data_IF_460838532435
#
_entry.id   IF_460838532435
#
_cell.length_a   1.000
_cell.length_b   1.000
_cell.length_c   1.000
_cell.angle_alpha   90.00
_cell.angle_beta   90.00
_cell.angle_gamma   90.00
#
_symmetry.space_group_name_H-M   'P 1'
#
loop_
_entity.id
_entity.type
_entity.pdbx_description
1 polymer ?
#
# COMPACT_ATOMS: atom_id res chain seq x y z
N UNK A 1 -50.92 -5.71 3.15
CA UNK A 1 -49.92 -3.70 3.22
C UNK A 1 -49.16 -4.04 1.98
N UNK A 2 -48.75 -3.57 0.89
CA UNK A 2 -47.56 -3.91 -0.37
C UNK A 2 -46.14 -2.84 0.25
N UNK A 3 -44.94 -2.89 -0.28
CA UNK A 3 -44.19 -2.51 -0.23
C UNK A 3 -43.52 -1.13 -0.94
N UNK A 4 -43.00 -0.06 -0.18
CA UNK A 4 -42.82 1.26 -0.87
C UNK A 4 -41.26 1.24 -0.89
N UNK A 5 -41.02 0.88 -2.26
CA UNK A 5 -39.31 1.03 -2.93
C UNK A 5 -39.38 2.57 -2.29
N UNK A 6 -37.62 3.32 -2.39
CA UNK A 6 -36.96 4.38 -3.00
C UNK A 6 -36.11 4.42 -3.38
N UNK A 7 -35.99 4.72 -4.61
CA UNK A 7 -35.07 4.74 -5.72
C UNK A 7 -33.97 5.93 -4.97
N UNK A 8 -32.57 5.85 -5.16
CA UNK A 8 -31.83 6.09 -6.21
C UNK A 8 -31.19 7.56 -6.48
N UNK A 9 -30.87 8.47 -5.48
CA UNK A 9 -30.36 9.66 -6.23
C UNK A 9 -28.74 9.58 -5.87
N UNK A 10 -27.73 8.86 -6.07
CA UNK A 10 -26.61 9.64 -5.67
C UNK A 10 -25.60 9.31 -7.46
N UNK A 11 -26.35 10.51 -8.21
CA UNK A 11 -25.07 10.29 -9.10
C UNK A 11 -24.41 11.62 -9.47
N UNK A 12 -23.19 11.86 -9.97
CA UNK A 12 -22.78 13.22 -10.46
C UNK A 12 -21.97 13.98 -9.21
N UNK A 13 -20.68 13.78 -9.23
CA UNK A 13 -19.76 14.76 -9.09
C UNK A 13 -18.67 14.21 -9.58
N UNK A 14 -18.35 13.60 -10.64
CA UNK A 14 -16.83 13.55 -11.37
C UNK A 14 -16.96 14.46 -12.38
N UNK A 15 -16.34 15.23 -12.70
CA UNK A 15 -15.83 16.11 -13.38
C UNK A 15 -14.43 16.82 -13.23
N UNK A 16 -13.29 16.36 -13.86
CA UNK A 16 -12.43 17.17 -13.37
C UNK A 16 -11.31 16.36 -14.57
N UNK A 17 -11.26 16.82 -15.54
CA UNK A 17 -10.36 16.01 -16.50
C UNK A 17 -9.05 16.90 -16.43
N UNK A 18 -8.16 15.39 -16.96
CA UNK A 18 -6.96 15.59 -17.95
C UNK A 18 -5.93 17.07 -18.22
N UNK A 19 -5.04 16.35 -17.69
CA UNK A 19 -3.94 17.14 -18.26
C UNK A 19 -2.47 16.78 -17.87
N UNK A 20 -0.98 15.70 -18.17
CA UNK A 20 -0.63 15.92 -18.77
C UNK A 20 0.58 14.88 -19.15
N UNK A 21 0.82 14.81 -20.79
CA UNK A 21 2.11 13.95 -21.03
C UNK A 21 3.27 14.47 -21.86
N UNK A 22 4.16 14.91 -21.55
CA UNK A 22 5.08 14.66 -22.18
C UNK A 22 6.67 14.11 -21.70
N UNK A 23 7.44 13.33 -21.83
CA UNK A 23 8.22 13.56 -22.60
C UNK A 23 9.46 13.38 -21.75
N UNK A 24 10.62 12.64 -21.68
CA UNK A 24 11.76 12.93 -22.44
C UNK A 24 12.48 11.60 -21.72
N UNK A 25 12.65 10.57 -22.96
CA UNK A 25 14.41 9.43 -22.60
C UNK A 25 14.97 10.23 -23.34
N UNK A 26 16.34 10.14 -22.67
CA UNK A 26 17.47 10.09 -22.72
C UNK A 26 18.36 9.24 -22.19
N UNK A 27 19.13 8.07 -22.89
CA UNK A 27 19.86 7.04 -22.77
C UNK A 27 21.47 7.59 -23.04
N UNK A 28 22.25 7.30 -21.92
CA UNK A 28 23.80 6.83 -22.64
C UNK A 28 24.40 5.48 -21.75
N UNK A 29 24.62 5.02 -22.87
CA UNK A 29 25.32 3.59 -22.38
C UNK A 29 26.68 4.52 -22.18
N UNK A 30 27.66 4.07 -21.08
CA UNK A 30 29.16 3.92 -21.31
C UNK A 30 29.85 2.94 -21.20
N UNK A 31 30.80 2.41 -22.25
CA UNK A 31 31.21 1.35 -22.55
C UNK A 31 32.28 1.28 -21.35
N UNK A 32 32.69 -0.24 -21.25
CA UNK A 32 33.85 -0.98 -20.70
C UNK A 32 35.21 -0.45 -21.12
N UNK A 33 36.41 0.00 -20.91
CA UNK A 33 37.54 0.29 -21.24
C UNK A 33 38.97 -1.22 -20.42
N UNK A 34 39.22 -1.53 -20.69
CA UNK A 34 40.77 -1.81 -21.16
C UNK A 34 40.74 -2.78 -19.86
N UNK A 35 41.46 -4.05 -20.29
CA UNK A 35 42.70 -4.48 -19.33
C UNK A 35 43.07 -5.26 -20.74
N UNK A 36 44.62 -5.87 -21.42
CA UNK A 36 45.18 -6.56 -22.23
C UNK A 36 46.02 -7.46 -22.07
N UNK A 37 46.55 -7.63 -22.91
CA UNK A 37 47.87 -8.83 -23.14
C UNK A 37 47.37 -10.99 -22.97
N UNK A 38 47.16 -11.50 -24.65
CA UNK A 38 47.94 -12.18 -24.80
C UNK A 38 48.30 -12.80 -26.25
N UNK A 39 49.49 -12.54 -26.63
CA UNK A 39 50.26 -12.87 -27.85
C UNK A 39 49.75 -14.58 -28.43
N UNK A 40 49.69 -14.66 -29.56
CA UNK A 40 50.34 -15.40 -30.20
C UNK A 40 50.27 -15.14 -31.59
N UNK A 41 51.46 -15.18 -32.41
CA UNK A 41 51.93 -15.41 -33.81
C UNK A 41 51.13 -15.90 -34.85
N UNK A 42 51.31 -15.86 -36.09
CA UNK A 42 51.84 -15.67 -37.55
C UNK A 42 51.00 -17.05 -38.23
N UNK A 43 50.49 -16.45 -39.25
CA UNK A 43 50.66 -17.07 -40.19
C UNK A 43 49.25 -16.76 -41.69
N UNK A 44 49.90 -16.09 -42.86
CA UNK A 44 49.27 -15.56 -43.90
C UNK A 44 49.11 -16.68 -44.85
N UNK A 45 47.80 -16.93 -45.58
CA UNK A 45 47.99 -17.20 -47.31
C UNK A 45 46.17 -17.26 -47.50
N UNK A 46 46.26 -16.11 -48.55
CA UNK A 46 45.17 -16.31 -50.13
C UNK A 46 43.76 -16.46 -49.94
N UNK A 47 42.93 -15.77 -50.75
CA UNK A 47 42.14 -15.11 -51.20
C UNK A 47 41.38 -16.88 -51.97
N UNK A 48 40.18 -16.94 -52.42
CA UNK A 48 39.39 -15.97 -52.69
C UNK A 48 37.65 -15.73 -52.65
N UNK A 49 36.93 -14.84 -53.18
CA UNK A 49 35.64 -15.03 -53.35
C UNK A 49 34.21 -15.96 -52.99
N UNK A 50 32.95 -15.97 -52.51
CA UNK A 50 32.08 -15.89 -52.85
C UNK A 50 30.92 -15.38 -52.24
N UNK A 51 29.86 -14.96 -53.01
CA UNK A 51 28.38 -14.34 -52.69
C UNK A 51 27.34 -15.01 -53.41
N UNK A 52 26.38 -15.26 -52.83
CA UNK A 52 25.20 -14.71 -52.25
C UNK A 52 24.37 -15.75 -51.52
N UNK A 53 23.54 -15.27 -50.52
CA UNK A 53 22.49 -15.48 -50.60
C UNK A 53 21.05 -14.74 -49.45
N UNK A 54 20.63 -13.92 -49.93
CA UNK A 54 19.75 -13.13 -49.00
C UNK A 54 18.41 -13.83 -48.76
N UNK A 55 18.53 -14.26 -47.42
CA UNK A 55 17.59 -15.03 -46.67
C UNK A 55 17.17 -13.86 -45.68
N UNK A 56 16.16 -13.56 -46.00
CA UNK A 56 15.02 -12.47 -44.98
C UNK A 56 14.41 -13.80 -43.85
N UNK A 57 14.87 -13.35 -42.77
CA UNK A 57 13.99 -13.85 -41.67
C UNK A 57 13.08 -13.18 -41.55
N UNK A 58 11.78 -13.26 -41.94
CA UNK A 58 10.66 -12.59 -41.09
C UNK A 58 10.36 -12.93 -39.72
N UNK A 59 10.96 -11.72 -39.45
CA UNK A 59 10.88 -10.62 -37.91
C UNK A 59 9.03 -11.10 -37.74
N UNK A 60 9.09 -12.13 -36.81
CA UNK A 60 7.72 -12.43 -36.17
C UNK A 60 7.28 -11.46 -35.25
N UNK A 61 6.87 -10.38 -35.34
CA UNK A 61 6.35 -9.09 -34.15
C UNK A 61 5.43 -9.75 -33.37
N UNK A 62 6.45 -10.02 -32.16
CA UNK A 62 5.46 -10.70 -30.88
C UNK A 62 4.49 -9.60 -30.77
N UNK A 63 3.32 -9.75 -30.63
CA UNK A 63 2.53 -9.18 -30.29
C UNK A 63 2.10 -8.82 -28.67
N UNK A 64 2.79 -7.65 -28.43
CA UNK A 64 3.06 -7.49 -26.89
C UNK A 64 1.16 -7.33 -26.40
N UNK A 65 1.12 -8.46 -25.25
CA UNK A 65 0.09 -8.73 -24.94
C UNK A 65 -0.02 -7.49 -24.03
N UNK A 66 -1.39 -7.07 -23.77
CA UNK A 66 -1.64 -5.63 -23.09
C UNK A 66 -1.64 -6.44 -21.62
N UNK A 67 -1.36 -5.24 -20.47
CA UNK A 67 -0.94 -6.11 -19.63
C UNK A 67 -3.02 -5.92 -19.05
N UNK A 68 -3.20 -7.81 -18.10
CA UNK A 68 -4.27 -7.83 -17.79
C UNK A 68 -4.79 -6.73 -16.83
N UNK A 69 -6.17 -6.46 -16.58
CA UNK A 69 -6.27 -5.20 -15.99
C UNK A 69 -6.25 -6.18 -14.38
N UNK A 70 -5.50 -5.39 -13.08
CA UNK A 70 -5.64 -5.82 -11.83
C UNK A 70 -7.01 -6.70 -11.28
N UNK A 71 -7.16 -8.04 -10.91
CA UNK A 71 -8.60 -8.53 -10.33
C UNK A 71 -8.55 -8.15 -8.99
N UNK A 72 -10.18 -7.29 -8.96
CA UNK A 72 -10.45 -6.84 -7.80
C UNK A 72 -10.59 -8.05 -6.96
N UNK A 73 -11.18 -7.98 -5.39
CA UNK A 73 -11.32 -8.39 -4.56
C UNK A 73 -12.69 -9.84 -4.62
N UNK A 74 -12.12 -10.88 -4.25
CA UNK A 74 -12.96 -11.95 -4.60
C UNK A 74 -14.03 -11.73 -3.21
N UNK A 75 -15.35 -12.70 -3.97
CA UNK A 75 -16.45 -13.00 -2.92
C UNK A 75 -16.08 -12.77 -1.35
N UNK A 76 -15.12 -14.30 -1.53
CA UNK A 76 -14.64 -14.41 0.00
C UNK A 76 -13.95 -12.99 0.82
N UNK A 77 -13.05 -12.85 -0.30
CA UNK A 77 -12.23 -11.26 0.44
C UNK A 77 -13.03 -10.16 0.69
N UNK A 78 -13.86 -9.90 -0.07
CA UNK A 78 -15.13 -9.17 0.87
C UNK A 78 -15.80 -9.31 2.27
N UNK A 79 -16.38 -10.44 2.15
CA UNK A 79 -16.86 -11.19 3.61
C UNK A 79 -15.57 -11.03 4.72
N UNK A 80 -14.44 -11.39 4.49
CA UNK A 80 -13.40 -11.08 5.43
C UNK A 80 -13.67 -9.44 6.00
N UNK A 81 -13.97 -8.46 5.00
CA UNK A 81 -13.34 -7.11 5.23
C UNK A 81 -15.05 -6.97 5.94
N UNK A 82 -16.10 -7.65 5.54
CA UNK A 82 -17.28 -7.11 6.52
C UNK A 82 -17.61 -7.66 7.68
N UNK A 83 -16.72 -8.85 7.47
CA UNK A 83 -16.65 -9.85 9.45
C UNK A 83 -15.87 -8.70 10.31
N UNK A 84 -14.76 -8.41 9.31
CA UNK A 84 -12.93 -7.17 10.10
C UNK A 84 -14.55 -6.26 10.63
N UNK A 85 -14.78 -5.69 9.72
CA UNK A 85 -15.92 -4.29 10.39
C UNK A 85 -16.78 -4.71 11.36
N UNK A 86 -17.68 -5.70 11.44
CA UNK A 86 -18.38 -5.87 11.87
C UNK A 86 -17.60 -6.14 13.75
N UNK A 87 -16.43 -6.64 13.73
CA UNK A 87 -15.93 -7.23 15.22
C UNK A 87 -15.50 -5.31 15.36
N UNK A 88 -14.81 -4.35 14.51
CA UNK A 88 -14.52 -3.21 14.70
C UNK A 88 -15.73 -3.04 15.27
N UNK A 89 -16.52 -2.82 14.98
CA UNK A 89 -18.43 -2.20 15.51
C UNK A 89 -18.42 -2.80 16.18
N UNK A 90 -18.51 -4.10 16.86
CA UNK A 90 -19.14 -4.47 18.46
C UNK A 90 -17.71 -4.47 19.07
N UNK A 91 -16.57 -4.10 19.10
CA UNK A 91 -15.91 -3.00 20.15
C UNK A 91 -16.24 -1.90 20.29
N UNK A 92 -17.33 -0.96 19.45
CA UNK A 92 -17.67 0.28 19.89
C UNK A 92 -16.69 0.87 18.81
N UNK A 93 -16.32 0.47 18.01
CA UNK A 93 -15.74 1.94 16.61
C UNK A 93 -16.19 1.67 15.70
N UNK A 94 -16.47 2.95 14.78
CA UNK A 94 -16.49 3.02 13.35
C UNK A 94 -15.65 3.11 12.63
N UNK A 95 -15.52 2.16 11.30
CA UNK A 95 -13.91 2.15 10.58
C UNK A 95 -13.50 3.24 9.86
N UNK A 96 -12.66 3.83 9.90
CA UNK A 96 -12.57 5.26 9.22
C UNK A 96 -12.09 4.97 7.55
N UNK A 97 -11.06 3.61 7.05
CA UNK A 97 -11.21 3.86 5.85
C UNK A 97 -11.06 2.27 5.67
N UNK A 98 -12.03 1.38 5.43
CA UNK A 98 -12.13 0.12 4.67
C UNK A 98 -11.27 -0.38 3.48
N UNK A 99 -10.54 0.48 2.84
CA UNK A 99 -9.47 0.49 1.98
C UNK A 99 -7.83 0.10 2.58
N UNK A 100 -7.96 0.94 4.14
CA UNK A 100 -6.74 -0.09 4.58
C UNK A 100 -7.12 -1.54 4.66
N UNK A 101 -7.64 -1.93 4.60
CA UNK A 101 -7.88 -3.52 4.91
C UNK A 101 -7.13 -4.49 3.59
N UNK A 102 -5.94 -4.50 3.67
CA UNK A 102 -5.48 -5.04 2.44
C UNK A 102 -5.90 -6.62 2.40
N UNK A 103 -6.40 -6.77 1.34
CA UNK A 103 -7.14 -8.74 1.36
C UNK A 103 -5.90 -9.36 1.17
N UNK A 104 -5.06 -9.24 0.17
CA UNK A 104 -3.99 -9.76 -0.52
C UNK A 104 -2.72 -10.14 1.00
N UNK A 105 -2.95 -9.00 1.72
CA UNK A 105 -1.90 -9.86 3.44
C UNK A 105 -2.52 -10.22 4.20
N UNK A 106 -1.71 -11.22 4.78
CA UNK A 106 -2.21 -12.17 5.63
C UNK A 106 -2.23 -11.32 7.26
N UNK A 107 -1.16 -10.26 7.00
CA UNK A 107 -1.59 -9.36 8.33
C UNK A 107 -2.28 -8.18 7.85
N UNK A 108 -3.65 -7.59 8.56
CA UNK A 108 -4.35 -6.73 8.00
C UNK A 108 -4.58 -5.93 8.59
N UNK A 109 -4.81 -4.82 8.61
CA UNK A 109 -5.70 -3.84 9.90
C UNK A 109 -6.35 -2.57 9.22
N UNK A 110 -7.45 -2.35 10.59
CA UNK A 110 -8.64 -1.56 10.22
C UNK A 110 -8.30 -0.10 11.22
N UNK A 111 -8.42 0.88 11.11
CA UNK A 111 -8.40 1.89 11.60
C UNK A 111 -9.61 2.94 12.09
N UNK A 112 -10.38 2.19 13.74
CA UNK A 112 -11.72 2.68 13.99
C UNK A 112 -11.69 4.18 14.77
N UNK A 113 -12.87 4.35 14.65
CA UNK A 113 -13.10 5.65 15.96
C UNK A 113 -14.32 5.65 16.25
N UNK A 114 -14.17 5.92 18.02
CA UNK A 114 -15.05 5.49 18.78
C UNK A 114 -16.89 5.69 18.00
N UNK A 115 -17.55 5.32 18.44
CA UNK A 115 -19.33 5.79 17.74
C UNK A 115 -19.18 5.94 18.90
N UNK A 116 -19.90 7.65 18.63
CA UNK A 116 -20.68 8.82 19.79
C UNK A 116 -19.33 9.43 19.98
N UNK A 117 -17.99 9.32 20.05
CA UNK A 117 -17.08 10.14 20.39
C UNK A 117 -16.41 10.32 19.44
N UNK A 118 -16.46 11.46 18.78
CA UNK A 118 -15.46 11.86 17.63
C UNK A 118 -14.24 12.20 17.99
N UNK A 119 -14.11 12.76 19.61
CA UNK A 119 -12.70 13.24 20.09
C UNK A 119 -11.96 12.33 20.94
N UNK A 120 -12.71 11.20 21.00
CA UNK A 120 -11.53 9.93 21.51
C UNK A 120 -10.76 9.51 21.19
N UNK A 121 -10.60 10.00 20.44
CA UNK A 121 -9.26 9.27 19.29
C UNK A 121 -9.85 8.57 18.38
N UNK A 122 -8.04 7.19 17.71
CA UNK A 122 -8.47 6.66 16.99
C UNK A 122 -7.90 5.46 17.47
N UNK A 123 -7.96 4.14 17.27
CA UNK A 123 -7.21 2.63 17.40
C UNK A 123 -6.79 2.04 16.12
N UNK A 124 -5.84 1.05 16.01
CA UNK A 124 -5.75 -0.23 14.84
C UNK A 124 -5.82 -1.30 15.47
N UNK A 125 -6.79 -1.94 14.56
CA UNK A 125 -7.38 -3.20 15.06
C UNK A 125 -6.75 -4.21 13.70
N UNK A 126 -6.10 -5.31 14.64
CA UNK A 126 -5.13 -6.11 13.74
C UNK A 126 -6.04 -7.43 13.24
N UNK A 127 -5.58 -8.05 12.44
CA UNK A 127 -6.51 -9.15 11.84
C UNK A 127 -5.55 -10.05 11.21
N UNK A 128 -5.72 -11.43 11.06
CA UNK A 128 -5.09 -12.66 10.40
C UNK A 128 -6.55 -12.78 9.89
N UNK A 129 -6.88 -12.74 8.25
CA UNK A 129 -7.91 -13.14 7.71
C UNK A 129 -8.84 -12.44 8.14
N UNK A 130 -10.08 -13.78 8.77
CA UNK A 130 -11.08 -13.02 9.55
C UNK A 130 -11.17 -13.27 11.25
N UNK A 131 -10.17 -13.75 11.42
CA UNK A 131 -9.51 -13.96 13.12
C UNK A 131 -9.08 -12.25 13.77
N UNK A 132 -9.68 -11.74 14.61
CA UNK A 132 -9.28 -10.60 15.50
C UNK A 132 -7.98 -10.89 16.37
N UNK A 133 -6.64 -10.17 16.20
CA UNK A 133 -5.20 -10.02 16.88
C UNK A 133 -5.24 -9.46 18.01
N UNK A 134 -6.10 -8.13 18.12
CA UNK A 134 -5.85 -7.18 18.84
C UNK A 134 -5.67 -6.18 18.53
N UNK A 135 -4.97 -4.97 19.59
CA UNK A 135 -5.33 -3.36 18.97
C UNK A 135 -3.57 -3.19 19.08
N UNK A 136 -3.74 -1.97 18.46
CA UNK A 136 -2.12 -1.47 18.71
C UNK A 136 -1.66 -0.69 20.09
N UNK A 137 -2.37 -0.39 20.91
CA UNK A 137 -2.57 -0.06 22.29
C UNK A 137 -3.54 0.41 23.22
N UNK A 138 -3.47 0.27 23.88
CA UNK A 138 -4.10 0.55 25.35
C UNK A 138 -5.29 1.52 25.23
N UNK A 139 -4.36 2.70 24.89
CA UNK A 139 -4.95 4.38 24.68
C UNK A 139 -4.97 4.91 23.30
N UNK A 140 -6.54 5.60 22.83
CA UNK A 140 -6.26 5.79 22.15
C UNK A 140 -5.23 6.62 21.19
N UNK A 141 -5.18 7.18 19.92
CA UNK A 141 -3.88 8.40 19.80
C UNK A 141 -5.23 9.53 18.25
N UNK A 142 -4.68 11.27 18.50
CA UNK A 142 -5.71 11.81 18.07
C UNK A 142 -5.27 11.50 16.76
N UNK A 143 -4.32 11.32 16.27
CA UNK A 143 -4.18 10.80 14.57
C UNK A 143 -3.62 9.55 15.04
N UNK A 144 -3.85 8.63 13.57
CA UNK A 144 -3.46 7.53 13.21
C UNK A 144 -3.91 7.30 12.16
N UNK A 145 -2.38 6.57 10.93
CA UNK A 145 -3.01 5.98 9.85
C UNK A 145 -2.19 4.97 9.46
N UNK A 146 -2.92 4.17 8.60
CA UNK A 146 -1.75 2.93 8.00
C UNK A 146 -1.03 3.93 6.99
N UNK A 147 0.24 3.79 7.16
CA UNK A 147 1.22 4.28 5.92
C UNK A 147 1.90 3.00 5.09
N UNK A 148 1.61 1.26 5.41
CA UNK A 148 2.32 0.71 4.56
C UNK A 148 1.40 -0.60 5.14
N UNK A 149 1.13 -1.74 4.47
CA UNK A 149 0.80 -2.86 4.82
C UNK A 149 1.49 -3.97 3.38
N UNK A 150 2.06 -4.73 4.52
CA UNK A 150 3.04 -5.63 3.62
C UNK A 150 2.14 -7.30 4.07
N UNK A 151 2.90 -8.22 3.28
CA UNK A 151 2.29 -9.69 3.91
C UNK A 151 2.14 -10.13 5.22
N UNK A 152 3.36 -9.60 6.23
CA UNK A 152 3.06 -10.03 7.41
C UNK A 152 3.46 -8.44 8.50
N UNK A 153 3.65 -7.53 7.42
CA UNK A 153 3.76 -6.19 8.39
C UNK A 153 3.20 -4.92 8.22
N UNK A 154 2.83 -4.41 9.09
CA UNK A 154 1.86 -3.22 8.66
C UNK A 154 2.59 -1.87 9.40
N UNK A 155 2.92 -1.20 9.04
CA UNK A 155 3.30 0.28 9.77
C UNK A 155 2.22 1.35 9.63
N UNK A 156 2.21 1.60 11.23
CA UNK A 156 1.25 2.80 11.25
C UNK A 156 1.41 3.88 11.62
N UNK A 157 1.25 5.12 11.21
CA UNK A 157 1.81 6.82 11.30
C UNK A 157 0.89 7.59 12.49
N UNK A 158 1.60 7.26 13.65
CA UNK A 158 0.98 8.16 14.81
C UNK A 158 1.34 9.95 14.67
N UNK A 159 -0.07 10.83 15.11
CA UNK A 159 0.56 11.90 15.07
C UNK A 159 0.88 12.13 16.95
N UNK A 160 2.31 13.19 16.76
CA UNK A 160 2.81 13.00 17.92
C UNK A 160 2.89 14.82 18.28
N UNK A 161 2.97 15.13 19.70
CA UNK A 161 2.67 16.36 20.14
C UNK A 161 3.83 17.19 19.88
N UNK A 162 3.76 18.19 19.51
CA UNK A 162 5.23 19.42 20.22
C UNK A 162 5.03 19.96 20.94
N UNK A 163 5.77 20.76 21.57
CA UNK A 163 5.31 22.22 22.03
C UNK A 163 4.77 23.12 21.74
N UNK A 164 3.59 23.52 22.05
CA UNK A 164 2.83 24.40 21.79
C UNK A 164 1.67 23.69 20.53
N UNK A 165 1.62 22.70 20.37
CA UNK A 165 0.77 22.09 19.39
C UNK A 165 -0.91 22.25 19.98
N UNK A 166 -1.68 22.60 19.48
CA UNK A 166 -2.67 22.50 19.96
C UNK A 166 -3.60 21.58 20.07
N UNK A 167 -4.71 21.10 21.40
CA UNK A 167 -5.00 19.40 21.56
C UNK A 167 -5.98 19.31 19.88
N UNK A 168 -5.81 18.13 19.66
CA UNK A 168 -6.56 17.85 18.22
C UNK A 168 -5.78 17.68 17.18
N UNK A 169 -4.47 18.56 17.07
CA UNK A 169 -3.51 19.10 15.82
C UNK A 169 -2.04 18.62 16.28
N UNK A 170 -2.14 17.41 16.43
CA UNK A 170 -0.06 16.90 16.71
C UNK A 170 0.10 17.05 14.94
N UNK A 171 1.44 17.94 15.26
CA UNK A 171 2.32 18.49 13.96
C UNK A 171 3.12 17.80 13.58
N UNK A 172 3.57 16.69 14.69
CA UNK A 172 5.09 15.52 14.41
C UNK A 172 3.98 14.50 14.07
N UNK A 173 4.92 13.28 13.44
CA UNK A 173 4.74 12.19 12.69
C UNK A 173 5.62 11.29 13.42
N UNK A 174 5.48 9.88 14.19
CA UNK A 174 6.39 8.92 14.57
C UNK A 174 5.55 7.54 13.62
N UNK A 175 6.39 6.81 12.74
CA UNK A 175 6.01 6.00 12.13
C UNK A 175 6.50 4.54 13.22
N UNK A 176 5.74 3.68 12.96
CA UNK A 176 5.47 1.80 14.16
C UNK A 176 5.62 1.18 13.28
N UNK A 177 6.76 0.12 13.02
CA UNK A 177 6.31 -0.94 12.57
C UNK A 177 5.65 -2.41 13.54
N UNK A 178 4.59 -2.92 12.95
CA UNK A 178 4.23 -4.27 13.50
C UNK A 178 4.28 -5.25 12.83
N UNK A 179 4.90 -6.64 13.19
CA UNK A 179 4.96 -7.58 12.40
C UNK A 179 4.26 -8.43 13.38
N UNK A 180 3.57 -9.71 12.39
CA UNK A 180 3.25 -10.63 13.02
C UNK A 180 4.23 -12.04 12.84
N UNK A 181 4.17 -12.39 14.10
CA UNK A 181 4.89 -13.48 14.35
C UNK A 181 4.07 -14.93 15.01
N UNK A 182 3.54 -15.80 14.24
CA UNK A 182 2.52 -16.73 14.76
C UNK A 182 1.32 -16.37 14.26
N UNK A 183 0.87 -16.26 15.70
CA UNK A 183 -0.78 -15.29 15.88
C UNK A 183 -0.18 -13.89 16.97
N UNK A 184 0.70 -13.76 17.19
CA UNK A 184 0.71 -12.68 17.76
C UNK A 184 1.42 -11.48 17.15
N UNK A 185 1.53 -10.83 17.63
CA UNK A 185 1.60 -9.08 17.00
C UNK A 185 2.90 -8.62 17.91
N UNK A 186 3.87 -8.19 16.84
CA UNK A 186 5.07 -7.93 17.96
C UNK A 186 5.32 -5.75 17.44
N UNK A 187 5.33 -5.14 17.68
CA UNK A 187 5.86 -4.34 17.52
C UNK A 187 7.39 -3.72 17.83
N UNK A 188 7.72 -3.37 16.52
CA UNK A 188 9.36 -2.99 16.10
C UNK A 188 10.08 -2.22 16.58
N UNK A 189 9.04 -0.75 16.79
CA UNK A 189 9.34 0.46 17.08
C UNK A 189 8.64 0.36 17.89
N UNK A 190 9.19 2.01 18.84
CA UNK A 190 8.10 1.95 20.58
C UNK A 190 6.55 2.76 19.74
N UNK A 191 6.01 2.23 20.28
CA UNK A 191 4.93 3.62 20.23
C UNK A 191 5.32 4.75 20.71
N UNK A 192 5.07 5.95 20.08
CA UNK A 192 4.69 7.18 21.36
C UNK A 192 4.06 6.97 22.32
N UNK A 193 4.62 7.56 23.68
CA UNK A 193 3.78 7.94 25.17
C UNK A 193 2.35 7.98 24.70
N UNK A 194 1.62 7.93 25.57
CA UNK A 194 0.35 8.28 25.72
C UNK A 194 0.19 9.25 25.33
N UNK A 195 0.63 10.94 26.33
CA UNK A 195 0.96 11.62 26.89
C UNK A 195 1.34 12.69 25.54
N UNK A 196 2.21 11.59 24.91
CA UNK A 196 2.84 12.31 23.34
C UNK A 196 1.54 12.27 22.18
N UNK A 197 0.59 11.20 22.16
CA UNK A 197 -0.21 10.95 20.94
C UNK A 197 -1.22 11.19 21.04
N UNK A 198 -2.22 11.58 22.38
CA UNK A 198 -3.10 11.29 22.58
C UNK A 198 -3.98 13.24 23.50
N UNK A 199 -4.61 14.06 22.85
CA UNK A 199 -4.99 14.81 23.27
C UNK A 199 -6.15 15.46 22.82
N UNK A 200 -7.26 15.55 24.37
CA UNK A 200 -8.83 15.51 23.50
C UNK A 200 -8.64 16.84 22.76
N UNK A 201 -9.25 17.35 21.49
CA UNK A 201 -9.98 18.08 20.95
C UNK A 201 -10.70 18.92 22.23
N UNK A 202 -10.46 20.61 22.00
CA UNK A 202 -11.81 21.54 22.68
C UNK A 202 -12.64 21.20 21.84
N UNK A 203 -13.90 20.76 22.36
CA UNK A 203 -15.28 20.23 21.89
C UNK A 203 -16.02 22.11 21.42
#
# INVERSE_FOLDING_TARGET
MPPRRKAYRWTRRIAGLIATLAFIGVGVAIASMVMPDKDSTSAAAATPTATPAKHATKKKAAAKKKPAKPKGPTKAEREALKAAIAVVRQKGYTTLKPSDYHYKSTFRVLIGRPVGDSGGGSRAFFFIKDQFLGNDALNPSTKLSVSKAQKMTVTLTYGVYAPGDTPGSPSQKKRVRFRLEGTAIHALDTIPLDSARFQRPKG
#
